data_IF_560572962884
#
_entry.id   IF_560572962884
#
_cell.length_a   1.000
_cell.length_b   1.000
_cell.length_c   1.000
_cell.angle_alpha   90.00
_cell.angle_beta   90.00
_cell.angle_gamma   90.00
#
_symmetry.space_group_name_H-M   'P 1'
#
loop_
_entity.id
_entity.type
_entity.pdbx_description
1 polymer ?
#
# COMPACT_ATOMS: atom_id res chain seq x y z
N UNK A 1 -48.27 -6.14 50.84
CA UNK A 1 -47.46 -7.80 51.27
C UNK A 1 -46.19 -6.99 51.93
N UNK A 2 -45.77 -6.05 52.04
CA UNK A 2 -44.53 -5.72 53.12
C UNK A 2 -44.90 -5.47 54.64
N UNK A 3 -46.29 -4.70 54.55
CA UNK A 3 -46.71 -4.51 56.10
C UNK A 3 -47.42 -6.00 56.80
N UNK A 4 -47.99 -6.76 55.91
CA UNK A 4 -48.24 -8.25 56.55
C UNK A 4 -47.19 -9.13 57.25
N UNK A 5 -45.82 -9.34 56.38
CA UNK A 5 -44.54 -9.94 56.34
C UNK A 5 -44.81 -9.17 57.74
N UNK A 6 -44.12 -7.92 57.84
CA UNK A 6 -43.30 -7.46 59.23
C UNK A 6 -44.72 -7.49 60.71
N UNK A 7 -45.64 -7.54 60.19
CA UNK A 7 -46.91 -7.91 61.45
C UNK A 7 -46.39 -9.44 61.21
N UNK A 8 -46.35 -10.38 60.82
CA UNK A 8 -45.91 -11.48 60.93
C UNK A 8 -44.76 -12.03 61.85
N UNK A 9 -43.50 -11.12 61.39
CA UNK A 9 -42.31 -11.15 61.84
C UNK A 9 -42.35 -10.51 63.31
N UNK A 10 -43.09 -9.92 63.88
CA UNK A 10 -43.33 -8.92 64.93
C UNK A 10 -44.09 -9.69 65.55
N UNK A 11 -45.17 -10.16 65.62
CA UNK A 11 -46.04 -11.55 66.23
C UNK A 11 -45.21 -12.47 66.88
N UNK A 12 -44.35 -13.09 65.69
CA UNK A 12 -43.19 -14.29 65.81
C UNK A 12 -41.80 -14.27 66.42
N UNK A 13 -41.72 -12.81 66.97
CA UNK A 13 -40.25 -12.21 67.92
C UNK A 13 -39.41 -12.30 66.89
N UNK A 14 -39.06 -12.30 65.24
CA UNK A 14 -38.56 -12.75 64.67
C UNK A 14 -37.49 -11.27 64.01
N UNK A 15 -37.86 -10.38 64.45
CA UNK A 15 -37.23 -9.32 63.74
C UNK A 15 -35.70 -9.20 64.11
N UNK A 16 -35.23 -9.68 65.33
CA UNK A 16 -33.79 -9.92 65.15
C UNK A 16 -33.34 -10.61 64.38
N UNK A 17 -33.78 -12.24 64.63
CA UNK A 17 -33.04 -12.87 63.44
C UNK A 17 -33.26 -12.46 61.37
N UNK A 18 -34.87 -11.88 61.42
CA UNK A 18 -34.58 -10.86 60.30
C UNK A 18 -33.31 -10.05 59.66
N UNK A 19 -33.11 -9.29 60.66
CA UNK A 19 -31.91 -8.24 60.63
C UNK A 19 -30.48 -9.15 60.63
N UNK A 20 -30.56 -10.23 61.23
CA UNK A 20 -29.13 -10.90 61.34
C UNK A 20 -28.85 -11.80 59.88
N UNK A 21 -30.58 -12.05 59.06
CA UNK A 21 -30.38 -12.61 57.85
C UNK A 21 -30.07 -11.59 56.59
N UNK A 22 -30.62 -10.30 57.31
CA UNK A 22 -30.74 -9.15 56.73
C UNK A 22 -28.72 -8.73 55.88
N UNK A 23 -28.07 -8.70 57.18
CA UNK A 23 -26.89 -8.61 57.27
C UNK A 23 -25.80 -9.56 55.97
N UNK A 24 -26.37 -11.01 56.76
CA UNK A 24 -25.93 -12.36 55.86
C UNK A 24 -26.25 -12.07 53.96
N UNK A 25 -27.42 -11.39 53.81
CA UNK A 25 -27.84 -11.37 52.42
C UNK A 25 -27.28 -10.45 52.05
N UNK A 26 -26.48 -9.21 52.80
CA UNK A 26 -25.59 -7.79 52.54
C UNK A 26 -24.26 -8.00 52.04
N UNK A 27 -23.82 -9.02 52.73
CA UNK A 27 -22.39 -9.92 52.97
C UNK A 27 -22.70 -11.07 51.77
N UNK A 28 -23.18 -11.40 51.67
CA UNK A 28 -24.03 -12.63 50.23
C UNK A 28 -23.36 -11.89 49.14
N UNK A 29 -24.44 -10.47 48.73
CA UNK A 29 -24.70 -9.77 47.81
C UNK A 29 -22.94 -9.35 47.44
N UNK A 30 -22.48 -8.68 47.80
CA UNK A 30 -20.68 -8.34 47.85
C UNK A 30 -20.21 -8.97 47.84
N UNK A 31 -20.13 -10.32 47.75
CA UNK A 31 -18.99 -11.32 47.41
C UNK A 31 -19.45 -11.73 46.47
N UNK A 32 -20.59 -11.86 46.06
CA UNK A 32 -21.21 -12.30 44.67
C UNK A 32 -20.80 -10.91 43.42
N UNK A 33 -21.14 -10.23 43.93
CA UNK A 33 -20.42 -9.07 42.87
C UNK A 33 -18.89 -8.80 42.96
N UNK A 34 -17.90 -9.13 44.01
CA UNK A 34 -16.86 -9.24 43.67
C UNK A 34 -16.47 -10.54 42.43
N UNK A 35 -16.82 -11.35 43.04
CA UNK A 35 -16.78 -13.09 42.28
C UNK A 35 -17.12 -12.47 40.84
N UNK A 36 -18.00 -11.62 40.20
CA UNK A 36 -18.43 -11.22 38.67
C UNK A 36 -17.39 -10.86 38.27
N UNK A 37 -17.24 -9.90 39.19
CA UNK A 37 -15.99 -8.47 38.92
C UNK A 37 -14.46 -9.12 38.17
N UNK A 38 -13.89 -10.38 39.46
CA UNK A 38 -13.22 -11.34 39.41
C UNK A 38 -13.01 -12.25 37.80
N UNK A 39 -14.52 -12.89 37.56
CA UNK A 39 -14.54 -13.74 36.62
C UNK A 39 -14.13 -12.73 34.81
N UNK A 40 -14.83 -11.84 35.56
CA UNK A 40 -14.99 -11.02 34.21
C UNK A 40 -13.37 -10.62 33.95
N UNK A 41 -12.86 -9.84 34.81
CA UNK A 41 -11.30 -9.68 34.84
C UNK A 41 -10.28 -10.80 33.97
N UNK A 42 -10.47 -12.55 34.69
CA UNK A 42 -10.20 -12.96 34.14
C UNK A 42 -10.59 -13.78 32.76
N UNK A 43 -11.30 -13.10 32.37
CA UNK A 43 -12.13 -13.49 30.94
C UNK A 43 -11.50 -12.61 30.23
N UNK A 44 -11.27 -11.13 30.27
CA UNK A 44 -10.36 -10.36 29.85
C UNK A 44 -9.09 -10.51 30.03
N UNK A 45 -8.40 -10.81 31.04
CA UNK A 45 -7.21 -11.68 30.62
C UNK A 45 -6.67 -12.65 30.03
N UNK A 46 -7.45 -13.44 30.03
CA UNK A 46 -7.02 -14.98 28.63
C UNK A 46 -7.42 -14.50 27.30
N UNK A 47 -8.32 -13.58 27.15
CA UNK A 47 -8.47 -13.19 25.61
C UNK A 47 -7.29 -12.10 25.40
N UNK A 48 -6.41 -11.19 26.24
CA UNK A 48 -5.67 -10.42 26.09
C UNK A 48 -4.37 -11.21 25.43
N UNK A 49 -4.05 -12.25 26.78
CA UNK A 49 -3.10 -13.21 26.22
C UNK A 49 -2.84 -14.05 25.05
N UNK A 50 -4.00 -14.20 24.62
CA UNK A 50 -4.22 -15.04 23.35
C UNK A 50 -3.33 -14.13 22.27
N UNK A 51 -4.78 -13.07 22.51
CA UNK A 51 -3.77 -11.93 21.30
C UNK A 51 -2.74 -11.82 21.37
N UNK A 52 -1.91 -11.02 22.33
CA UNK A 52 -0.22 -11.00 22.36
C UNK A 52 0.40 -12.33 21.79
N UNK A 53 0.42 -13.30 22.10
CA UNK A 53 0.98 -14.41 21.70
C UNK A 53 0.70 -14.62 20.33
N UNK A 54 -0.34 -14.60 19.36
CA UNK A 54 -0.63 -14.49 18.33
C UNK A 54 0.12 -13.30 17.53
N UNK A 55 0.26 -11.61 18.21
CA UNK A 55 0.96 -11.02 17.61
C UNK A 55 2.74 -11.11 18.04
N UNK A 56 2.99 -12.14 19.08
CA UNK A 56 4.35 -12.30 19.53
C UNK A 56 4.44 -13.55 18.12
N UNK A 57 3.92 -14.08 17.92
CA UNK A 57 3.91 -15.27 16.71
C UNK A 57 4.36 -14.61 15.66
N UNK A 58 3.72 -13.44 15.03
CA UNK A 58 3.30 -12.82 13.74
C UNK A 58 4.51 -12.12 13.62
N UNK A 59 5.74 -11.45 14.90
CA UNK A 59 6.43 -10.15 14.80
C UNK A 59 7.87 -11.56 14.46
N UNK A 60 7.72 -12.53 15.18
CA UNK A 60 8.60 -13.27 14.86
C UNK A 60 9.36 -13.81 14.15
N UNK A 61 7.48 -14.51 13.28
CA UNK A 61 7.80 -14.85 11.85
C UNK A 61 7.82 -13.68 10.64
N UNK A 62 7.87 -12.42 10.97
CA UNK A 62 8.68 -11.64 10.06
C UNK A 62 9.90 -11.38 10.30
N UNK A 63 10.30 -12.16 11.25
CA UNK A 63 12.07 -12.05 10.75
C UNK A 63 12.49 -10.28 10.94
N UNK A 64 12.23 -9.58 12.05
CA UNK A 64 12.54 -8.00 11.39
C UNK A 64 14.07 -8.07 12.00
N UNK A 65 14.94 -7.29 10.82
CA UNK A 65 15.71 -6.34 11.27
C UNK A 65 15.98 -5.24 11.63
N UNK A 66 17.13 -4.57 12.28
CA UNK A 66 17.43 -3.52 12.65
C UNK A 66 17.37 -2.57 11.43
N UNK A 67 17.16 -1.77 10.90
CA UNK A 67 17.71 -0.49 10.04
C UNK A 67 17.26 -0.84 8.33
N UNK A 68 16.51 -2.27 8.69
CA UNK A 68 15.57 -2.87 7.19
C UNK A 68 14.80 -1.55 6.42
N UNK A 69 13.69 -0.85 7.20
CA UNK A 69 12.83 0.01 7.29
C UNK A 69 13.76 1.38 6.10
N UNK A 70 15.39 1.31 6.51
CA UNK A 70 15.82 2.48 6.37
C UNK A 70 16.40 2.49 4.57
N UNK A 71 17.10 0.95 4.97
CA UNK A 71 17.52 0.27 3.73
C UNK A 71 16.51 0.63 2.40
N UNK A 72 15.20 -0.40 3.02
CA UNK A 72 14.72 -0.84 1.80
C UNK A 72 13.92 0.81 1.14
N UNK A 73 13.60 1.64 1.92
CA UNK A 73 13.56 2.85 1.61
C UNK A 73 14.38 3.92 0.29
N UNK A 74 15.44 3.61 0.58
CA UNK A 74 16.49 4.24 0.39
C UNK A 74 16.88 3.24 -1.48
N UNK A 75 16.54 1.71 -1.17
CA UNK A 75 16.70 1.10 -2.55
C UNK A 75 15.52 1.20 -3.21
N UNK A 76 14.17 1.83 -2.36
CA UNK A 76 12.74 2.16 -3.49
C UNK A 76 12.67 2.90 -4.07
N UNK A 77 13.72 4.27 -3.51
CA UNK A 77 13.53 5.55 -4.19
C UNK A 77 14.55 5.16 -5.12
N UNK A 78 15.78 4.89 -5.43
CA UNK A 78 16.35 4.24 -6.87
C UNK A 78 15.63 3.18 -7.65
N UNK A 79 14.86 2.49 -6.87
CA UNK A 79 14.24 1.44 -8.05
C UNK A 79 12.96 2.41 -8.55
N UNK A 80 12.24 3.65 -7.81
CA UNK A 80 11.47 3.99 -8.45
C UNK A 80 11.90 5.25 -9.41
N UNK A 81 12.78 5.85 -9.61
CA UNK A 81 13.73 6.11 -10.99
C UNK A 81 13.81 5.71 -11.42
N UNK A 82 14.48 4.16 -11.57
CA UNK A 82 14.55 3.16 -12.63
C UNK A 82 13.47 2.87 -13.31
N UNK A 83 12.37 2.11 -12.60
CA UNK A 83 10.87 2.43 -13.65
C UNK A 83 10.73 3.87 -14.45
N UNK A 84 10.58 4.95 -14.10
CA UNK A 84 10.29 5.58 -13.99
C UNK A 84 11.15 6.03 -15.47
N UNK A 85 12.48 5.81 -15.63
CA UNK A 85 13.76 6.27 -16.74
C UNK A 85 13.18 5.02 -17.64
N UNK A 86 12.61 3.36 -16.85
CA UNK A 86 12.44 2.97 -18.27
C UNK A 86 10.82 3.23 -19.32
N UNK A 87 9.82 3.39 -18.36
CA UNK A 87 8.51 4.22 -19.22
C UNK A 87 8.77 5.21 -19.82
N UNK A 88 9.67 6.17 -19.55
CA UNK A 88 10.33 7.54 -19.94
C UNK A 88 10.40 7.21 -21.93
N UNK A 89 12.06 6.45 -21.77
CA UNK A 89 13.01 5.86 -22.97
C UNK A 89 11.65 4.91 -23.72
N UNK A 90 10.81 4.08 -23.03
CA UNK A 90 10.32 2.73 -24.23
C UNK A 90 8.79 4.14 -24.77
N UNK A 91 8.45 5.39 -24.37
CA UNK A 91 7.14 6.04 -24.61
C UNK A 91 8.07 6.98 -25.54
N UNK A 92 9.42 7.34 -25.11
CA UNK A 92 10.49 8.34 -26.46
C UNK A 92 10.59 7.09 -27.62
N UNK A 93 11.08 6.32 -27.41
CA UNK A 93 11.69 4.92 -28.62
C UNK A 93 10.16 4.70 -29.31
N UNK A 94 9.01 4.48 -28.53
CA UNK A 94 7.41 4.10 -29.46
C UNK A 94 7.11 5.41 -30.27
N UNK A 95 6.93 6.46 -29.55
CA UNK A 95 6.49 7.89 -30.28
C UNK A 95 7.71 7.80 -31.64
N UNK A 96 9.19 7.82 -31.55
CA UNK A 96 10.39 8.03 -32.39
C UNK A 96 9.46 6.99 -33.40
N UNK A 97 9.90 5.55 -33.55
CA UNK A 97 9.67 4.46 -34.40
C UNK A 97 8.73 3.41 -34.52
N UNK A 98 7.99 3.01 -33.29
CA UNK A 98 7.26 2.29 -33.24
C UNK A 98 5.70 2.41 -33.54
N UNK A 99 5.39 3.56 -33.26
CA UNK A 99 3.91 4.01 -33.49
C UNK A 99 3.25 3.00 -32.15
N UNK A 100 1.57 3.52 -33.13
CA UNK A 100 1.19 2.76 -31.54
C UNK A 100 -0.43 2.35 -33.36
N UNK A 101 -0.46 0.91 -33.55
CA UNK A 101 -1.58 0.92 -34.72
C UNK A 101 -2.44 -0.09 -34.09
N UNK A 102 -2.88 -0.06 -32.66
CA UNK A 102 -3.55 -0.97 -31.79
C UNK A 102 -4.48 -0.08 -30.73
N UNK A 103 -3.84 1.21 -30.36
CA UNK A 103 -4.57 1.90 -29.64
C UNK A 103 -5.95 2.53 -30.23
N UNK A 104 -6.56 3.34 -29.74
CA UNK A 104 -8.04 4.00 -29.69
C UNK A 104 -7.47 5.07 -31.13
N UNK A 105 -6.43 5.33 -31.10
CA UNK A 105 -5.70 6.23 -31.95
C UNK A 105 -4.55 6.54 -32.63
N UNK A 106 -4.39 5.70 -33.93
CA UNK A 106 -3.60 5.40 -34.18
C UNK A 106 -2.61 6.07 -34.54
N UNK A 107 -1.05 5.96 -33.84
CA UNK A 107 -0.21 7.31 -33.64
C UNK A 107 0.98 6.57 -34.68
N UNK A 108 0.84 7.43 -35.97
CA UNK A 108 2.74 6.80 -36.98
C UNK A 108 3.88 7.86 -35.88
N UNK A 109 4.82 6.56 -36.45
CA UNK A 109 6.27 7.42 -35.34
C UNK A 109 6.57 8.29 -35.83
N UNK A 110 6.97 9.27 -35.30
CA UNK A 110 7.60 10.68 -36.06
C UNK A 110 9.02 10.41 -37.09
N UNK A 111 9.52 9.29 -37.55
CA UNK A 111 10.37 8.92 -38.22
C UNK A 111 9.85 8.77 -39.46
N UNK A 112 8.44 8.49 -39.09
CA UNK A 112 7.80 7.68 -40.31
C UNK A 112 6.84 8.75 -41.31
N UNK A 113 6.54 9.97 -40.67
CA UNK A 113 5.91 11.69 -40.57
C UNK A 113 6.85 12.12 -41.35
N UNK A 114 7.88 12.55 -40.86
CA UNK A 114 9.14 12.95 -41.72
C UNK A 114 9.62 12.50 -42.57
N UNK A 115 9.71 11.18 -42.86
CA UNK A 115 10.34 10.36 -44.30
C UNK A 115 9.06 10.58 -45.25
N UNK A 116 7.85 10.93 -44.60
CA UNK A 116 6.68 11.37 -45.63
C UNK A 116 6.61 12.67 -46.18
N UNK A 117 6.92 13.83 -45.17
CA UNK A 117 7.06 15.13 -45.72
C UNK A 117 8.48 15.33 -46.59
N UNK A 118 9.67 14.62 -46.12
CA UNK A 118 10.81 14.61 -47.13
C UNK A 118 10.71 14.28 -48.62
N UNK A 119 9.39 13.30 -48.09
CA UNK A 119 9.51 12.58 -49.98
C UNK A 119 8.73 13.84 -50.55
N UNK A 120 7.86 14.40 -50.33
CA UNK A 120 6.59 15.29 -50.62
C UNK A 120 7.21 16.57 -51.02
N UNK A 121 8.59 16.85 -50.54
CA UNK A 121 9.17 17.76 -51.09
C UNK A 121 9.79 17.79 -51.79
N UNK A 122 10.78 16.22 -51.51
CA UNK A 122 11.51 15.80 -52.87
C UNK A 122 10.74 16.69 -53.70
N UNK A 123 9.56 15.67 -54.28
CA UNK A 123 8.46 15.45 -55.23
C UNK A 123 8.55 17.37 -55.67
N UNK A 124 7.76 17.89 -54.89
CA UNK A 124 7.52 19.37 -55.20
C UNK A 124 9.00 19.57 -55.89
N UNK A 125 10.35 19.26 -55.46
CA UNK A 125 11.67 20.22 -55.79
C UNK A 125 11.61 20.21 -57.19
N UNK A 126 11.38 18.93 -58.11
CA UNK A 126 11.60 18.77 -59.42
C UNK A 126 10.18 19.55 -59.84
N UNK A 127 9.49 19.91 -59.52
CA UNK A 127 8.60 20.78 -59.85
C UNK A 127 8.76 22.20 -59.80
N UNK A 128 8.87 22.63 -58.69
CA UNK A 128 9.63 23.97 -58.49
C UNK A 128 11.19 24.23 -57.52
N UNK A 129 12.16 24.25 -58.06
CA UNK A 129 13.55 24.58 -57.81
C UNK A 129 13.52 25.24 -56.33
N UNK A 130 12.30 26.46 -56.23
CA UNK A 130 12.56 27.28 -55.00
C UNK A 130 12.61 26.53 -54.20
N UNK A 131 12.09 25.21 -53.91
CA UNK A 131 12.07 24.48 -52.72
C UNK A 131 13.20 23.13 -52.23
N UNK A 132 14.18 23.85 -53.28
CA UNK A 132 14.84 22.47 -52.76
C UNK A 132 15.89 22.57 -51.92
N UNK A 133 16.04 23.49 -50.94
CA UNK A 133 16.56 24.14 -49.92
C UNK A 133 15.79 23.45 -48.58
N UNK A 134 14.30 24.02 -48.97
CA UNK A 134 13.47 22.91 -47.98
C UNK A 134 13.54 21.63 -47.96
N UNK A 135 13.90 20.88 -49.09
CA UNK A 135 13.80 19.43 -48.99
C UNK A 135 15.40 18.60 -48.37
N UNK A 136 16.20 19.29 -49.07
CA UNK A 136 17.47 19.03 -48.22
C UNK A 136 17.31 19.45 -46.91
N UNK A 137 16.69 20.66 -46.42
CA UNK A 137 16.32 20.59 -45.19
C UNK A 137 15.91 18.99 -44.29
N UNK A 138 14.42 18.82 -45.03
CA UNK A 138 13.91 17.59 -44.67
C UNK A 138 14.50 16.36 -44.54
N UNK A 139 14.89 16.16 -45.32
CA UNK A 139 15.49 15.09 -45.92
C UNK A 139 17.19 14.73 -44.34
N UNK A 140 17.79 16.00 -43.84
CA UNK A 140 18.69 16.19 -43.34
C UNK A 140 17.94 16.20 -41.48
N UNK A 141 16.78 16.60 -41.35
CA UNK A 141 15.99 16.17 -40.12
C UNK A 141 15.93 14.72 -40.21
N UNK A 142 14.80 14.10 -41.33
CA UNK A 142 14.74 12.49 -41.44
C UNK A 142 15.91 12.16 -40.94
N UNK A 143 17.32 11.88 -41.53
CA UNK A 143 18.50 11.33 -40.84
C UNK A 143 18.90 11.50 -39.40
N UNK A 144 18.60 12.92 -38.94
CA UNK A 144 18.82 13.29 -37.89
C UNK A 144 18.04 12.54 -36.47
N UNK A 145 16.80 12.23 -37.13
CA UNK A 145 15.48 11.40 -36.49
C UNK A 145 15.66 10.24 -36.25
N UNK A 146 16.40 9.57 -36.98
CA UNK A 146 16.74 7.85 -37.44
C UNK A 146 18.12 7.98 -36.22
N UNK A 147 19.05 9.04 -36.43
CA UNK A 147 19.54 8.22 -35.64
C UNK A 147 19.69 8.85 -33.84
N UNK A 148 18.97 9.27 -33.63
CA UNK A 148 18.17 9.86 -32.18
C UNK A 148 17.45 8.57 -32.06
N UNK A 149 16.24 8.10 -32.70
CA UNK A 149 15.65 6.79 -32.95
C UNK A 149 16.72 5.61 -32.07
N UNK A 150 18.15 5.71 -32.84
CA UNK A 150 18.59 4.19 -32.57
C UNK A 150 19.48 4.74 -31.70
N UNK A 151 19.96 5.70 -31.08
CA UNK A 151 20.34 6.00 -29.95
C UNK A 151 19.75 5.86 -28.38
N UNK A 152 18.27 5.90 -28.42
CA UNK A 152 16.98 5.97 -27.78
C UNK A 152 16.93 4.31 -27.50
N UNK A 153 17.22 3.64 -28.78
CA UNK A 153 16.63 2.24 -28.97
C UNK A 153 18.25 1.55 -28.04
N UNK A 154 19.83 2.15 -28.23
CA UNK A 154 20.84 1.52 -27.75
C UNK A 154 20.82 1.92 -26.08
N UNK A 155 20.25 3.02 -25.32
CA UNK A 155 20.02 3.60 -24.01
C UNK A 155 19.15 2.50 -23.31
N UNK A 156 17.75 2.38 -23.95
CA UNK A 156 16.92 1.40 -23.84
C UNK A 156 17.27 0.17 -23.20
N UNK A 157 17.65 -0.34 -24.45
CA UNK A 157 18.64 -1.70 -24.31
C UNK A 157 19.33 -1.86 -23.75
N UNK A 158 20.51 -1.31 -22.50
CA UNK A 158 21.07 -0.81 -21.44
C UNK A 158 20.50 -0.80 -20.02
N UNK A 159 19.22 -0.71 -19.95
CA UNK A 159 18.77 -0.72 -18.93
C UNK A 159 18.15 -1.99 -18.42
N UNK A 160 18.93 -2.64 -17.70
CA UNK A 160 18.91 -3.40 -16.39
C UNK A 160 18.38 -3.55 -15.87
N UNK A 161 16.91 -3.64 -15.31
CA UNK A 161 16.11 -3.09 -14.48
C UNK A 161 15.08 -4.48 -14.32
N UNK A 162 15.03 -5.24 -13.02
CA UNK A 162 14.21 -6.27 -12.45
C UNK A 162 12.88 -5.54 -11.63
N UNK A 163 11.61 -5.30 -12.57
CA UNK A 163 10.58 -4.92 -11.99
C UNK A 163 10.13 -5.45 -10.70
N UNK A 164 10.32 -7.10 -10.53
CA UNK A 164 9.43 -7.89 -9.44
C UNK A 164 10.22 -7.44 -8.32
N UNK A 165 11.64 -6.84 -8.16
CA UNK A 165 12.14 -6.08 -6.66
C UNK A 165 11.33 -5.26 -6.18
N UNK A 166 10.95 -4.37 -7.41
CA UNK A 166 10.26 -2.98 -6.50
C UNK A 166 9.13 -3.58 -5.61
N UNK A 167 8.33 -4.60 -6.52
CA UNK A 167 7.10 -5.86 -5.56
C UNK A 167 7.42 -5.50 -4.54
N UNK A 168 8.73 -6.70 -4.57
CA UNK A 168 8.99 -7.55 -3.15
C UNK A 168 9.31 -6.58 -2.01
N UNK A 169 10.10 -5.49 -2.35
CA UNK A 169 10.36 -4.19 -1.35
C UNK A 169 8.80 -3.30 -1.03
N UNK A 170 7.87 -3.31 -1.64
CA UNK A 170 6.94 -2.44 -1.32
C UNK A 170 5.86 -3.63 -0.32
N UNK A 171 5.78 -4.63 -0.72
CA UNK A 171 5.11 -5.98 -0.42
C UNK A 171 6.36 -6.13 1.00
N UNK A 172 7.39 -5.91 1.68
CA UNK A 172 8.03 -6.13 2.44
C UNK A 172 7.61 -4.60 3.58
N UNK A 173 7.70 -3.89 2.77
CA UNK A 173 7.29 -2.40 3.10
C UNK A 173 5.96 -2.35 4.24
N UNK A 174 5.09 -2.89 3.74
CA UNK A 174 3.87 -3.24 4.08
C UNK A 174 3.39 -4.35 5.08
N UNK A 175 4.30 -5.18 5.40
CA UNK A 175 4.50 -6.18 6.51
C UNK A 175 5.12 -4.88 7.38
N UNK A 176 6.04 -4.96 7.70
CA UNK A 176 6.81 -3.61 8.42
C UNK A 176 5.22 -2.58 8.95
N UNK A 177 5.01 -2.08 8.17
CA UNK A 177 3.99 -0.85 8.69
C UNK A 177 2.92 -1.89 9.27
N UNK A 178 2.24 -2.83 8.89
CA UNK A 178 1.11 -3.74 9.28
C UNK A 178 1.55 -3.68 10.72
N UNK A 179 3.00 -4.54 10.72
CA UNK A 179 2.76 -4.61 12.16
C UNK A 179 3.29 -4.01 13.31
N UNK A 180 4.17 -2.71 12.71
CA UNK A 180 4.29 -1.98 13.64
C UNK A 180 2.40 -1.05 14.42
N UNK A 181 1.49 -0.84 12.91
CA UNK A 181 0.39 -0.37 13.39
C UNK A 181 -0.88 -1.45 14.64
N UNK A 182 -0.26 -2.80 14.43
CA UNK A 182 -0.66 -3.84 15.18
C UNK A 182 0.16 -4.03 16.62
N UNK A 183 1.14 -4.08 16.89
CA UNK A 183 2.12 -3.55 18.11
C UNK A 183 1.58 -2.41 18.89
N UNK A 184 1.52 -0.76 18.46
CA UNK A 184 0.95 0.22 18.71
C UNK A 184 0.09 -0.10 19.46
N UNK A 185 -1.11 -0.77 18.58
CA UNK A 185 -2.64 -0.56 19.06
C UNK A 185 -2.81 -1.79 20.09
N UNK A 186 -1.76 -2.44 20.44
CA UNK A 186 -1.87 -3.47 21.60
C UNK A 186 -0.68 -2.92 22.38
N UNK A 187 0.26 -1.99 22.26
CA UNK A 187 0.69 -0.96 23.39
C UNK A 187 -0.33 -0.46 23.87
N UNK A 188 -0.91 0.61 23.30
CA UNK A 188 -1.85 1.61 23.76
C UNK A 188 -3.26 1.22 24.01
N UNK A 189 -3.69 -0.06 24.08
CA UNK A 189 -4.76 -0.35 24.56
C UNK A 189 -4.84 -1.04 25.80
N UNK A 190 -5.39 -0.61 27.17
CA UNK A 190 -5.24 -1.15 28.44
C UNK A 190 -5.87 -2.26 28.60
#
# INVERSE_FOLDING_TARGET
TRTHLDMLDRYGGLLPLREQVGVKVDELRTIRTELDDLRTNEARRVERIAELRMLLEDVQAAALRSDEEQELLQERSMMQNAVRITELINAAYSNLYQGDESGRTPTRPAVELMGLIANDLGDLSNLDPAVAALSEQATDVLYRLEDLASAVRDYRDRLDFDPRRLDEIEERMTLLRSLQAQVLAAIVLP
#
